data_IF_445827110502
#
_entry.id   IF_445827110502
#
_cell.length_a   1.000
_cell.length_b   1.000
_cell.length_c   1.000
_cell.angle_alpha   90.00
_cell.angle_beta   90.00
_cell.angle_gamma   90.00
#
_symmetry.space_group_name_H-M   'P 1'
#
loop_
_entity.id
_entity.type
_entity.pdbx_description
1 polymer ?
#
# COMPACT_ATOMS: atom_id res chain seq x y z
N UNK A 1 0.70 20.14 -37.80
CA UNK A 1 -0.41 19.31 -37.44
C UNK A 1 -1.66 19.22 -37.76
N UNK A 2 -2.57 20.41 -38.22
CA UNK A 2 -3.65 20.52 -39.06
C UNK A 2 -3.82 19.76 -40.40
N UNK A 3 -2.66 20.08 -41.47
CA UNK A 3 -2.69 19.76 -42.69
C UNK A 3 -2.48 18.00 -42.99
N UNK A 4 -1.81 17.29 -41.64
CA UNK A 4 -1.97 15.91 -41.16
C UNK A 4 -3.31 15.59 -41.16
N UNK A 5 -3.90 16.11 -40.35
CA UNK A 5 -5.00 15.17 -39.50
C UNK A 5 -5.90 15.27 -40.64
N UNK A 6 -5.92 16.35 -41.61
CA UNK A 6 -6.30 16.42 -43.17
C UNK A 6 -6.26 15.45 -44.39
N UNK A 7 -5.71 14.46 -43.89
CA UNK A 7 -5.02 13.38 -44.62
C UNK A 7 -3.64 13.61 -45.88
N UNK A 8 -3.17 14.87 -45.73
CA UNK A 8 -1.66 15.29 -46.12
C UNK A 8 -0.90 13.68 -45.44
N UNK A 9 0.01 13.26 -46.74
CA UNK A 9 1.48 12.54 -46.12
C UNK A 9 2.21 12.96 -45.12
N UNK A 10 2.46 12.45 -43.99
CA UNK A 10 3.64 13.05 -43.38
C UNK A 10 4.82 12.45 -44.27
N UNK A 11 5.85 13.42 -44.28
CA UNK A 11 7.68 12.88 -44.33
C UNK A 11 7.99 12.26 -43.29
N UNK A 12 8.62 11.29 -43.75
CA UNK A 12 9.49 10.33 -42.67
C UNK A 12 10.04 11.10 -41.44
N UNK A 13 10.77 12.59 -41.73
CA UNK A 13 11.41 13.35 -40.89
C UNK A 13 10.15 13.87 -39.40
N UNK A 14 9.17 14.57 -40.44
CA UNK A 14 7.99 14.71 -39.29
C UNK A 14 7.60 13.93 -38.31
N UNK A 15 7.49 12.89 -39.09
CA UNK A 15 6.80 11.47 -38.55
C UNK A 15 7.76 11.29 -37.32
N UNK A 16 8.75 11.12 -37.38
CA UNK A 16 10.04 10.53 -36.61
C UNK A 16 9.48 11.63 -35.34
N UNK A 17 9.86 12.73 -35.47
CA UNK A 17 9.74 13.98 -34.64
C UNK A 17 8.62 13.57 -33.40
N UNK A 18 7.51 13.72 -34.44
CA UNK A 18 6.09 12.95 -33.60
C UNK A 18 5.73 11.92 -32.77
N UNK A 19 6.76 11.00 -33.41
CA UNK A 19 6.44 9.78 -32.48
C UNK A 19 7.54 9.86 -31.19
N UNK A 20 8.76 10.71 -31.04
CA UNK A 20 10.00 11.10 -30.00
C UNK A 20 9.04 12.06 -29.07
N UNK A 21 8.09 12.95 -29.81
CA UNK A 21 7.25 14.36 -29.10
C UNK A 21 6.42 13.44 -28.18
N UNK A 22 6.15 11.88 -28.30
CA UNK A 22 4.86 11.42 -27.67
C UNK A 22 5.25 10.97 -26.01
N UNK A 23 7.01 10.94 -25.83
CA UNK A 23 7.31 10.82 -24.47
C UNK A 23 7.77 12.19 -24.11
N UNK A 24 6.71 12.61 -22.97
CA UNK A 24 6.91 13.85 -22.20
C UNK A 24 8.09 13.98 -21.81
N UNK A 25 8.66 13.51 -21.39
CA UNK A 25 10.15 14.32 -20.99
C UNK A 25 10.80 15.07 -22.44
N UNK A 26 10.81 13.49 -23.53
CA UNK A 26 11.42 14.26 -24.48
C UNK A 26 10.91 15.58 -25.28
N UNK A 27 9.34 15.74 -25.06
CA UNK A 27 8.46 17.15 -25.18
C UNK A 27 9.01 18.23 -24.30
N UNK A 28 8.97 17.93 -23.32
CA UNK A 28 10.10 19.11 -21.77
C UNK A 28 11.39 19.62 -22.34
N UNK A 29 12.06 18.37 -22.83
CA UNK A 29 13.48 19.14 -23.34
C UNK A 29 13.59 19.58 -24.58
N UNK A 30 12.18 19.42 -25.93
CA UNK A 30 12.13 19.84 -27.22
C UNK A 30 11.37 21.59 -26.62
N UNK A 31 10.06 21.93 -26.11
CA UNK A 31 9.78 23.26 -25.74
C UNK A 31 11.00 24.38 -25.00
N UNK A 32 12.05 23.30 -24.24
CA UNK A 32 13.04 24.48 -23.07
C UNK A 32 14.29 24.54 -24.25
N UNK A 33 14.48 23.44 -25.02
CA UNK A 33 15.79 23.75 -25.55
C UNK A 33 15.72 24.50 -27.11
N UNK A 34 14.64 24.44 -28.13
CA UNK A 34 14.16 24.47 -29.35
C UNK A 34 13.75 26.59 -29.16
N UNK A 35 14.19 27.00 -30.16
CA UNK A 35 13.16 28.52 -30.74
C UNK A 35 12.36 27.76 -31.02
N UNK A 36 10.79 28.00 -30.48
CA UNK A 36 9.81 27.38 -30.72
C UNK A 36 9.03 28.59 -31.53
N UNK A 37 8.39 28.46 -32.56
CA UNK A 37 7.13 30.25 -33.27
C UNK A 37 5.61 29.75 -32.48
N UNK A 38 5.70 29.88 -30.70
CA UNK A 38 4.72 29.79 -30.26
C UNK A 38 4.59 31.23 -28.87
N UNK A 39 3.72 31.49 -28.52
CA UNK A 39 3.64 32.76 -27.23
C UNK A 39 3.75 32.14 -25.97
N UNK A 40 4.19 33.44 -24.89
CA UNK A 40 4.70 32.53 -23.94
C UNK A 40 3.99 31.72 -22.78
N UNK A 41 2.22 32.15 -22.92
CA UNK A 41 1.16 31.79 -22.48
C UNK A 41 1.01 30.15 -23.06
N UNK A 42 0.99 30.01 -24.74
CA UNK A 42 1.16 28.88 -25.45
C UNK A 42 2.33 27.87 -24.38
N UNK A 43 3.51 28.19 -24.58
CA UNK A 43 4.20 27.73 -24.18
C UNK A 43 4.62 27.11 -22.38
N UNK A 44 3.63 28.06 -21.99
CA UNK A 44 3.54 27.53 -20.45
C UNK A 44 3.01 27.05 -20.22
N UNK A 45 1.59 26.65 -20.89
CA UNK A 45 0.38 25.79 -21.11
C UNK A 45 0.62 24.50 -21.62
N UNK A 46 1.71 24.21 -22.08
CA UNK A 46 2.13 22.82 -22.95
C UNK A 46 3.42 21.92 -21.62
N UNK A 47 3.88 23.09 -21.04
CA UNK A 47 5.00 22.18 -19.98
C UNK A 47 3.90 22.47 -18.67
N UNK A 48 3.07 23.14 -18.52
CA UNK A 48 1.88 22.66 -16.86
C UNK A 48 1.04 20.64 -18.04
N UNK A 49 0.81 20.84 -18.90
CA UNK A 49 0.43 19.53 -19.82
C UNK A 49 1.64 18.16 -19.35
N UNK A 50 2.51 18.98 -19.58
CA UNK A 50 3.64 17.74 -19.83
C UNK A 50 3.77 17.61 -18.65
N UNK A 51 4.03 18.32 -17.58
CA UNK A 51 4.36 18.04 -16.31
C UNK A 51 3.38 17.34 -15.54
N UNK A 52 2.12 17.38 -15.70
CA UNK A 52 0.87 16.19 -15.75
C UNK A 52 1.11 14.88 -16.02
N UNK A 53 1.51 15.15 -17.42
CA UNK A 53 1.78 13.28 -17.91
C UNK A 53 3.30 12.80 -17.32
N UNK A 54 3.93 13.45 -16.88
CA UNK A 54 5.00 13.03 -16.51
C UNK A 54 4.96 12.50 -15.11
N UNK A 55 4.22 13.24 -14.58
CA UNK A 55 3.66 12.34 -13.22
C UNK A 55 2.39 11.80 -13.06
N UNK A 56 2.18 11.33 -14.24
CA UNK A 56 1.09 10.30 -14.43
C UNK A 56 1.53 9.22 -14.74
N UNK A 57 2.83 9.20 -15.72
CA UNK A 57 3.70 7.85 -15.87
C UNK A 57 4.38 7.27 -14.93
N UNK A 58 5.26 8.29 -14.01
CA UNK A 58 5.76 7.82 -12.86
C UNK A 58 4.59 7.15 -11.37
N UNK A 59 3.27 7.47 -11.73
CA UNK A 59 2.30 6.63 -11.19
C UNK A 59 1.86 5.74 -11.68
N UNK A 60 2.20 5.28 -12.56
CA UNK A 60 1.95 4.17 -13.39
C UNK A 60 2.40 3.43 -13.52
N UNK A 61 4.04 3.39 -13.73
CA UNK A 61 4.95 2.85 -13.48
C UNK A 61 5.30 2.48 -12.19
N UNK A 62 5.41 3.30 -10.99
CA UNK A 62 5.23 3.08 -9.34
C UNK A 62 4.70 1.84 -9.28
N UNK A 63 2.91 2.14 -9.56
CA UNK A 63 1.98 1.00 -9.41
C UNK A 63 2.00 -0.30 -10.19
N UNK A 64 2.60 -0.31 -11.66
CA UNK A 64 2.74 -1.60 -11.96
C UNK A 64 4.24 -1.76 -10.79
N UNK A 65 5.15 -1.76 -10.47
CA UNK A 65 6.34 -2.11 -10.44
C UNK A 65 5.79 -2.36 -8.76
N UNK A 66 4.86 -2.24 -7.93
CA UNK A 66 3.99 -2.46 -6.69
C UNK A 66 3.42 -3.76 -7.00
N UNK A 67 2.44 -3.91 -7.77
CA UNK A 67 1.65 -4.50 -8.50
C UNK A 67 2.19 -5.78 -9.10
N UNK A 68 3.31 -5.83 -9.51
CA UNK A 68 4.28 -7.07 -9.58
C UNK A 68 4.94 -7.59 -8.76
N UNK A 69 5.63 -6.66 -8.09
CA UNK A 69 6.26 -6.85 -6.24
C UNK A 69 5.23 -7.65 -5.96
N UNK A 70 4.11 -7.42 -5.59
CA UNK A 70 3.49 -8.39 -4.45
C UNK A 70 2.60 -9.57 -5.40
N UNK A 71 2.65 -10.14 -6.75
CA UNK A 71 2.48 -10.98 -7.37
C UNK A 71 2.59 -12.03 -6.67
N UNK A 72 2.24 -12.63 -5.27
CA UNK A 72 3.05 -14.09 -5.28
C UNK A 72 1.60 -14.67 -5.40
N UNK A 73 2.26 -16.27 -5.90
CA UNK A 73 0.70 -16.95 -5.61
C UNK A 73 0.41 -17.78 -4.13
N UNK A 74 -0.97 -17.74 -4.26
CA UNK A 74 -1.53 -18.57 -2.92
C UNK A 74 -0.67 -19.93 -2.73
N UNK A 75 -0.38 -19.67 -1.43
CA UNK A 75 0.31 -20.56 -0.64
C UNK A 75 0.16 -20.49 0.72
N UNK A 76 0.68 -21.48 1.97
CA UNK A 76 0.53 -21.20 3.37
C UNK A 76 1.16 -20.03 4.38
N UNK A 77 1.98 -19.51 3.59
CA UNK A 77 2.76 -18.47 4.49
C UNK A 77 2.01 -17.14 3.78
N UNK A 78 1.35 -17.12 2.64
CA UNK A 78 0.42 -16.09 2.62
C UNK A 78 -1.58 -16.18 2.80
N UNK A 79 -1.90 -17.48 3.75
CA UNK A 79 -2.62 -17.86 3.53
C UNK A 79 -3.53 -18.12 2.82
N UNK A 80 -3.04 -18.52 1.67
CA UNK A 80 -3.61 -19.25 0.55
C UNK A 80 -4.52 -18.53 -0.51
N UNK A 81 -3.94 -16.79 -0.80
CA UNK A 81 -4.31 -15.78 -1.42
C UNK A 81 -3.29 -14.83 -1.69
N UNK A 82 -3.71 -14.86 -2.96
CA UNK A 82 -2.77 -13.72 -3.45
C UNK A 82 -3.07 -12.63 -2.62
N UNK A 83 -2.32 -11.62 -2.52
CA UNK A 83 -2.00 -10.46 -1.91
C UNK A 83 -3.21 -9.70 -2.15
N UNK A 84 -3.97 -8.83 -1.52
CA UNK A 84 -5.43 -8.37 -2.15
C UNK A 84 -4.94 -6.67 -1.12
N UNK A 85 -4.48 -5.65 -1.96
CA UNK A 85 -4.08 -3.93 -1.73
C UNK A 85 -5.72 -3.50 -1.06
N UNK A 86 -6.59 -3.81 -1.54
CA UNK A 86 -7.84 -2.88 -1.25
C UNK A 86 -8.27 -3.64 -0.07
N UNK A 87 -8.53 -5.18 0.12
CA UNK A 87 -8.55 -5.53 1.42
C UNK A 87 -7.64 -5.07 2.39
N UNK A 88 -6.21 -5.15 2.46
CA UNK A 88 -5.47 -4.46 3.41
C UNK A 88 -5.74 -2.78 3.26
N UNK A 89 -6.11 -2.67 2.51
CA UNK A 89 -6.38 -0.79 2.85
C UNK A 89 -7.12 -0.34 3.91
N UNK A 90 -8.48 -1.20 3.61
CA UNK A 90 -10.06 -1.45 4.32
C UNK A 90 -9.57 -1.76 5.96
N UNK A 91 -8.85 -2.92 5.83
CA UNK A 91 -8.24 -3.35 7.00
C UNK A 91 -7.77 -2.28 8.01
N UNK A 92 -6.60 -1.43 7.49
CA UNK A 92 -6.28 -0.56 8.09
C UNK A 92 -6.63 0.73 8.43
N UNK A 93 -7.49 1.24 7.74
CA UNK A 93 -8.49 2.25 7.96
C UNK A 93 -9.89 1.78 8.35
N UNK A 94 -10.11 0.45 8.64
CA UNK A 94 -10.80 -0.39 9.55
C UNK A 94 -10.92 0.26 11.01
N UNK A 95 -9.24 0.05 11.40
CA UNK A 95 -8.84 0.09 12.77
C UNK A 95 -8.55 1.67 13.22
N UNK A 96 -8.06 2.20 12.21
CA UNK A 96 -7.43 3.34 11.74
C UNK A 96 -8.73 4.16 12.23
N UNK A 97 -9.82 4.51 11.72
CA UNK A 97 -11.16 5.04 12.14
C UNK A 97 -11.54 4.75 13.39
N UNK A 98 -11.62 3.90 14.48
CA UNK A 98 -12.19 3.36 15.47
C UNK A 98 -11.30 3.68 16.48
N UNK A 99 -9.65 4.08 16.28
CA UNK A 99 -8.94 4.23 17.35
C UNK A 99 -8.99 5.70 17.04
N UNK A 100 -8.87 6.31 18.55
CA UNK A 100 -8.28 7.60 18.76
C UNK A 100 -6.86 7.63 18.39
N UNK A 101 -5.95 6.95 18.88
CA UNK A 101 -4.71 6.98 18.86
C UNK A 101 -4.16 5.76 17.90
N UNK A 102 -3.82 5.01 16.55
CA UNK A 102 -2.97 3.91 16.39
C UNK A 102 -1.45 4.01 16.18
N UNK A 103 -1.04 3.48 16.91
CA UNK A 103 0.40 3.31 16.74
C UNK A 103 1.11 1.93 15.49
N UNK A 104 1.54 2.46 14.89
CA UNK A 104 2.34 1.24 13.69
C UNK A 104 2.65 -0.13 14.53
N UNK A 105 2.91 -0.23 15.56
CA UNK A 105 3.50 -1.47 16.05
C UNK A 105 2.14 -2.10 16.77
N UNK A 106 1.06 -1.18 17.00
CA UNK A 106 -0.19 -1.94 17.88
C UNK A 106 -0.66 -2.19 15.72
N UNK A 107 -1.22 -1.78 15.12
CA UNK A 107 -1.57 -1.51 13.38
C UNK A 107 -1.14 -3.30 13.37
N UNK A 108 -0.07 -3.67 13.04
CA UNK A 108 0.94 -4.84 12.81
C UNK A 108 0.23 -6.00 12.98
N UNK A 109 0.54 -6.17 14.21
CA UNK A 109 -0.34 -7.05 15.25
C UNK A 109 -1.95 -7.28 14.69
N UNK A 110 -2.63 -6.17 15.25
CA UNK A 110 -4.12 -6.16 14.60
C UNK A 110 -4.13 -6.85 13.37
N UNK A 111 -3.66 -6.51 12.03
CA UNK A 111 -3.14 -7.02 10.79
C UNK A 111 -3.35 -8.84 10.87
N UNK A 112 -2.16 -9.03 11.61
CA UNK A 112 -1.72 -10.46 11.78
C UNK A 112 -2.96 -11.39 12.62
N UNK A 113 -3.61 -10.65 13.57
CA UNK A 113 -4.28 -11.62 14.28
C UNK A 113 -5.85 -11.59 13.26
N UNK A 114 -6.04 -10.89 12.28
CA UNK A 114 -7.29 -10.78 11.72
C UNK A 114 -6.63 -11.19 10.18
N UNK A 115 -6.15 -11.55 9.76
CA UNK A 115 -5.71 -12.49 8.98
C UNK A 115 -5.49 -13.90 9.56
N UNK A 116 -4.39 -14.69 10.67
CA UNK A 116 -4.59 -15.54 11.35
C UNK A 116 -6.01 -16.52 11.74
N UNK A 117 -6.49 -14.84 12.45
CA UNK A 117 -8.11 -15.68 12.65
C UNK A 117 -8.97 -15.73 11.69
N UNK A 118 -9.05 -15.09 10.46
CA UNK A 118 -9.87 -15.16 9.55
C UNK A 118 -9.44 -16.66 8.67
N UNK A 119 -8.21 -17.31 8.69
CA UNK A 119 -7.74 -18.37 7.88
C UNK A 119 -7.95 -19.27 9.56
N UNK A 120 -7.89 -19.67 10.72
CA UNK A 120 -8.31 -20.25 11.29
C UNK A 120 -9.79 -20.74 11.14
N UNK A 121 -10.67 -19.85 10.66
CA UNK A 121 -11.98 -20.37 10.64
C UNK A 121 -12.29 -20.28 9.20
N UNK A 122 -12.09 -19.88 7.69
CA UNK A 122 -12.03 -20.49 6.25
C UNK A 122 -11.00 -20.41 6.00
N UNK A 123 -10.01 -21.29 6.14
CA UNK A 123 -9.30 -21.76 4.99
C UNK A 123 -8.51 -20.63 4.32
N UNK A 124 -8.62 -19.61 4.55
CA UNK A 124 -8.37 -18.31 3.83
C UNK A 124 -7.60 -17.08 4.20
N UNK A 125 -6.44 -16.47 3.95
CA UNK A 125 -6.41 -15.13 5.32
C UNK A 125 -7.15 -13.98 4.32
N UNK A 126 -7.53 -13.05 4.90
CA UNK A 126 -8.02 -11.77 4.26
C UNK A 126 -7.55 -10.79 3.36
N UNK A 127 -6.24 -10.61 3.74
CA UNK A 127 -5.32 -9.75 2.73
C UNK A 127 -4.31 -10.15 2.13
N UNK A 128 -4.25 -11.71 2.10
CA UNK A 128 -2.79 -12.69 1.65
C UNK A 128 -1.45 -12.01 1.71
N UNK A 129 -1.16 -11.14 3.17
CA UNK A 129 -0.35 -10.83 3.71
C UNK A 129 0.40 -11.71 3.98
N UNK A 130 1.91 -12.19 3.71
CA UNK A 130 2.98 -12.81 4.68
C UNK A 130 3.54 -11.79 6.07
N UNK A 131 4.02 -12.56 7.11
CA UNK A 131 4.27 -11.86 8.35
C UNK A 131 5.38 -12.61 8.77
N UNK A 132 6.53 -11.58 8.89
CA UNK A 132 7.78 -11.99 9.24
C UNK A 132 8.13 -11.88 10.64
N UNK A 133 9.09 -12.27 11.37
CA UNK A 133 9.35 -12.57 12.87
C UNK A 133 10.17 -11.12 12.78
N UNK A 134 9.97 -10.02 13.43
CA UNK A 134 10.39 -9.10 14.03
C UNK A 134 11.01 -8.63 15.72
N UNK A 135 11.89 -8.31 16.46
CA UNK A 135 11.85 -7.62 17.07
C UNK A 135 11.17 -7.61 18.38
N UNK A 136 9.97 -6.89 17.76
CA UNK A 136 8.56 -6.75 18.31
C UNK A 136 7.21 -7.15 18.17
N UNK A 137 7.21 -8.35 17.49
CA UNK A 137 6.25 -9.58 17.06
C UNK A 137 6.63 -9.33 15.41
N UNK A 138 5.15 -10.29 14.70
CA UNK A 138 5.05 -10.17 14.24
C UNK A 138 4.75 -9.15 12.92
N UNK A 139 5.33 -8.55 12.07
CA UNK A 139 5.01 -7.62 11.11
C UNK A 139 4.65 -8.09 9.34
N UNK A 140 4.07 -7.29 8.64
CA UNK A 140 3.61 -7.59 7.26
C UNK A 140 4.94 -7.67 6.26
N UNK A 141 5.50 -8.04 5.80
CA UNK A 141 7.14 -8.25 4.90
C UNK A 141 6.31 -6.91 4.02
N UNK A 142 7.67 -6.25 3.56
CA UNK A 142 7.78 -5.19 2.74
C UNK A 142 6.79 -4.03 3.37
N UNK A 143 6.70 -3.77 4.55
CA UNK A 143 5.49 -2.87 5.30
C UNK A 143 5.50 -1.41 5.25
N UNK A 144 7.06 -0.67 4.63
CA UNK A 144 7.34 0.39 4.57
C UNK A 144 6.57 0.56 3.11
N UNK A 145 6.83 -0.01 2.15
CA UNK A 145 6.33 -0.28 0.54
C UNK A 145 5.11 -0.09 0.81
N UNK A 146 4.16 -0.52 1.60
CA UNK A 146 2.65 -0.81 1.66
C UNK A 146 2.17 0.66 1.87
N UNK A 147 2.96 1.13 3.13
CA UNK A 147 2.30 2.48 3.32
C UNK A 147 2.70 3.72 2.67
N UNK A 148 3.79 3.40 2.06
CA UNK A 148 4.58 4.55 1.25
C UNK A 148 3.29 4.33 -0.36
N UNK A 149 2.89 3.25 -0.55
CA UNK A 149 1.65 3.35 -1.33
C UNK A 149 0.67 3.70 -0.81
N UNK A 150 0.28 3.26 0.30
CA UNK A 150 -0.93 4.17 0.86
C UNK A 150 -0.84 5.72 1.12
N UNK A 151 0.24 6.32 1.16
CA UNK A 151 0.14 7.59 1.22
C UNK A 151 0.05 8.16 0.16
N UNK A 152 0.71 7.48 -0.91
CA UNK A 152 0.24 8.22 -1.80
C UNK A 152 -0.69 8.02 -3.19
N UNK A 153 -1.47 7.16 -2.62
CA UNK A 153 -2.84 7.09 -2.93
C UNK A 153 -4.07 7.73 -1.97
N UNK A 154 -3.38 8.39 -0.20
CA UNK A 154 -4.02 9.52 0.17
C UNK A 154 -5.12 8.69 1.01
N UNK A 155 -4.76 7.63 1.21
CA UNK A 155 -5.64 6.84 2.35
C UNK A 155 -5.37 6.54 3.92
N UNK A 156 -3.79 6.46 4.18
CA UNK A 156 -3.61 5.96 5.33
C UNK A 156 -1.94 6.89 5.03
N UNK A 157 -1.09 7.43 6.54
CA UNK A 157 -0.21 7.77 6.37
C UNK A 157 0.81 7.81 7.77
N UNK A 158 1.65 7.54 8.17
CA UNK A 158 2.53 7.61 9.08
C UNK A 158 3.13 8.56 9.48
N UNK A 159 2.37 9.45 10.57
CA UNK A 159 3.26 10.61 11.43
C UNK A 159 4.16 10.07 12.42
N UNK A 160 5.04 11.21 12.66
CA UNK A 160 6.00 10.68 13.45
C UNK A 160 5.88 12.28 14.55
N UNK A 161 5.33 11.72 15.42
CA UNK A 161 5.21 12.43 17.09
C UNK A 161 6.20 12.03 18.13
N UNK A 162 6.64 12.87 18.58
CA UNK A 162 7.47 12.81 19.99
C UNK A 162 6.42 13.01 21.54
N UNK A 163 6.95 12.26 22.01
CA UNK A 163 6.42 12.14 23.28
C UNK A 163 7.79 11.88 24.38
N UNK A 164 7.84 12.51 25.36
CA UNK A 164 8.87 12.42 26.38
C UNK A 164 9.95 12.30 25.51
N UNK A 165 10.18 12.41 24.79
CA UNK A 165 11.83 12.15 24.05
C UNK A 165 11.83 10.86 23.22
N UNK A 166 10.56 10.06 23.62
CA UNK A 166 10.49 9.15 22.57
C UNK A 166 9.82 9.16 21.17
N UNK A 167 10.37 8.66 19.80
CA UNK A 167 9.44 8.30 18.95
C UNK A 167 8.61 7.56 18.60
N UNK A 168 6.85 8.49 18.19
CA UNK A 168 6.08 7.45 18.44
C UNK A 168 5.41 7.80 17.04
N UNK A 169 4.73 6.87 15.89
CA UNK A 169 4.57 6.33 14.69
C UNK A 169 3.05 6.28 14.90
N UNK A 170 2.53 6.66 14.65
CA UNK A 170 0.74 7.55 14.50
C UNK A 170 0.60 7.20 13.06
N UNK A 171 -0.67 6.13 13.29
CA UNK A 171 -1.32 5.91 11.46
C UNK A 171 -2.36 6.84 11.54
N UNK A 172 -2.27 7.61 10.16
CA UNK A 172 -3.03 8.56 10.62
C UNK A 172 -4.16 8.41 8.86
N UNK A 173 -5.68 8.17 9.40
CA UNK A 173 -6.48 7.60 8.29
C UNK A 173 -6.56 9.16 7.66
N UNK A 174 -6.83 9.40 6.06
CA UNK A 174 -7.28 10.51 5.06
C UNK A 174 -8.39 10.19 4.52
N UNK A 175 -9.10 9.11 4.58
CA UNK A 175 -10.05 8.94 4.17
C UNK A 175 -11.35 7.57 4.77
N UNK A 176 -12.56 7.43 5.09
CA UNK A 176 -13.13 6.43 5.71
C UNK A 176 -12.87 5.79 4.81
N UNK A 177 -12.86 4.36 5.51
CA UNK A 177 -13.35 2.49 5.56
C UNK A 177 -14.25 2.60 4.22
N UNK A 178 -13.89 2.09 3.02
CA UNK A 178 -14.43 1.72 2.01
C UNK A 178 -15.50 1.09 1.86
N UNK A 179 -16.84 0.94 1.35
CA UNK A 179 -18.03 0.01 1.44
C UNK A 179 -17.84 -0.40 0.46
N UNK A 180 -18.40 -2.17 0.97
CA UNK A 180 -18.49 -3.36 0.21
C UNK A 180 -17.03 -3.96 -0.20
N UNK A 181 -15.62 -3.42 0.44
CA UNK A 181 -14.44 -4.03 0.13
C UNK A 181 -14.12 -5.31 1.32
N UNK A 182 -14.94 -4.98 2.25
CA UNK A 182 -14.62 -6.73 3.59
C UNK A 182 -15.80 -6.89 3.26
N UNK A 183 -16.58 -8.58 3.74
CA UNK A 183 -17.47 -9.42 3.87
C UNK A 183 -17.77 -8.83 5.56
N UNK A 184 -19.03 -9.22 5.05
CA UNK A 184 -19.39 -9.32 6.98
C UNK A 184 -19.01 -10.09 7.84
N UNK A 185 -18.14 -11.48 7.66
CA UNK A 185 -17.78 -12.65 8.00
C UNK A 185 -16.34 -11.65 8.74
N UNK A 186 -15.87 -10.87 7.31
CA UNK A 186 -14.35 -10.40 7.71
C UNK A 186 -14.29 -9.01 8.50
N UNK A 187 -15.16 -8.57 8.71
CA UNK A 187 -15.70 -7.22 9.54
C UNK A 187 -15.82 -7.63 10.93
N UNK A 188 -16.75 -9.04 11.10
CA UNK A 188 -16.94 -9.52 12.06
C UNK A 188 -15.42 -9.97 12.95
N UNK A 189 -14.44 -10.49 12.06
CA UNK A 189 -13.54 -10.71 12.46
C UNK A 189 -12.42 -9.59 13.46
N UNK A 190 -12.55 -8.62 12.28
CA UNK A 190 -11.61 -7.41 12.89
C UNK A 190 -12.47 -6.46 13.80
N UNK A 191 -13.49 -6.83 14.03
CA UNK A 191 -14.69 -6.34 14.95
C UNK A 191 -13.99 -6.78 16.72
N UNK A 192 -13.98 -8.60 16.46
CA UNK A 192 -13.22 -9.03 17.55
C UNK A 192 -11.76 -8.73 17.78
N UNK A 193 -11.58 -8.86 17.08
CA UNK A 193 -9.45 -8.33 17.52
C UNK A 193 -9.67 -6.85 17.26
N UNK A 194 -10.39 -5.84 16.90
CA UNK A 194 -10.46 -4.78 17.66
C UNK A 194 -10.55 -4.34 19.02
N UNK A 195 -11.76 -4.98 19.65
CA UNK A 195 -12.58 -5.25 20.93
C UNK A 195 -11.40 -6.19 21.49
N UNK A 196 -10.93 -7.37 21.26
CA UNK A 196 -9.52 -7.78 21.81
C UNK A 196 -8.33 -6.92 22.43
N UNK A 197 -7.80 -6.36 22.08
CA UNK A 197 -6.94 -5.51 21.98
C UNK A 197 -7.18 -3.75 22.04
N UNK A 198 -8.29 -2.98 22.16
CA UNK A 198 -8.48 -1.51 22.21
C UNK A 198 -7.81 -1.27 23.51
N UNK A 199 -7.75 -1.66 24.21
CA UNK A 199 -7.56 -0.60 25.86
C UNK A 199 -5.64 -1.44 25.90
N UNK A 200 -4.99 -2.41 25.23
CA UNK A 200 -3.44 -2.63 24.72
C UNK A 200 -2.82 -1.64 24.22
N UNK A 201 -1.65 -1.35 24.91
CA UNK A 201 -0.30 -0.29 24.36
C UNK A 201 0.35 -0.98 23.25
N UNK A 202 1.01 -0.31 23.00
CA UNK A 202 2.27 -1.27 21.29
C UNK A 202 2.99 -2.15 22.23
N UNK A 203 3.34 -2.02 23.71
CA UNK A 203 4.11 -3.02 24.30
C UNK A 203 3.36 -4.49 24.72
N UNK A 204 1.81 -4.30 25.29
CA UNK A 204 1.10 -5.03 25.72
C UNK A 204 0.89 -6.26 24.88
N UNK A 205 0.53 -5.89 23.63
CA UNK A 205 0.04 -6.37 22.27
C UNK A 205 1.98 -6.72 21.28
N UNK A 206 2.51 -6.37 21.56
CA UNK A 206 4.01 -7.03 21.19
C UNK A 206 3.98 -8.14 22.37
N UNK A 207 4.23 -7.83 23.34
CA UNK A 207 4.08 -9.30 24.52
C UNK A 207 3.42 -9.91 24.75
N UNK A 208 2.09 -10.00 24.16
CA UNK A 208 1.23 -10.89 24.23
C UNK A 208 1.61 -11.87 22.99
N UNK A 209 1.66 -10.93 21.59
CA UNK A 209 2.07 -11.34 20.09
C UNK A 209 3.46 -12.74 20.48
N UNK A 210 4.50 -12.42 21.24
CA UNK A 210 5.52 -13.27 21.17
C UNK A 210 5.17 -14.21 22.05
N UNK A 211 4.12 -14.47 22.84
CA UNK A 211 3.92 -15.81 23.41
C UNK A 211 2.77 -16.55 22.42
N UNK A 212 2.90 -16.16 21.23
CA UNK A 212 2.10 -17.39 20.28
C UNK A 212 3.46 -17.87 19.83
N UNK A 213 2.44 -19.33 19.36
CA UNK A 213 3.29 -20.77 19.11
C UNK A 213 4.14 -20.57 17.61
N UNK A 214 3.51 -19.64 16.63
CA UNK A 214 4.28 -19.17 15.41
C UNK A 214 5.81 -18.32 15.85
N UNK A 215 5.49 -17.16 16.75
CA UNK A 215 6.64 -17.01 17.01
C UNK A 215 7.94 -16.92 17.80
N UNK A 216 7.31 -18.06 18.76
CA UNK A 216 8.22 -18.92 19.58
C UNK A 216 9.00 -19.76 18.26
N UNK A 217 8.25 -20.12 17.51
CA UNK A 217 8.91 -21.53 17.04
C UNK A 217 9.67 -21.05 15.52
N UNK A 218 9.76 -19.58 15.47
CA UNK A 218 10.34 -18.89 14.26
C UNK A 218 11.79 -18.26 14.64
N UNK A 219 12.41 -17.41 13.75
CA UNK A 219 13.53 -17.36 13.99
C UNK A 219 13.61 -16.11 13.47
N UNK A 220 14.30 -14.76 13.94
CA UNK A 220 13.95 -13.22 13.26
C UNK A 220 14.38 -13.40 12.06
N UNK A 221 13.52 -12.74 11.33
CA UNK A 221 13.40 -12.54 9.60
C UNK A 221 12.79 -13.57 9.00
N UNK A 222 12.52 -14.89 9.47
CA UNK A 222 11.79 -15.79 9.19
C UNK A 222 10.42 -15.68 8.94
N UNK A 223 9.61 -16.47 8.05
CA UNK A 223 7.89 -16.00 8.14
C UNK A 223 7.53 -16.65 8.94
N UNK A 224 6.51 -16.57 9.30
CA UNK A 224 5.31 -16.99 10.09
C UNK A 224 4.33 -17.62 9.32
N UNK A 225 4.56 -19.07 9.06
CA UNK A 225 3.25 -19.58 8.45
C UNK A 225 2.15 -19.66 9.21
N UNK A 226 0.97 -19.42 8.74
CA UNK A 226 -0.58 -19.31 8.88
C UNK A 226 -1.10 -21.07 9.41
N UNK A 227 -0.15 -21.80 9.02
CA UNK A 227 -0.51 -23.20 10.05
C UNK A 227 -0.56 -23.22 11.59
N UNK A 228 0.47 -22.17 12.12
CA UNK A 228 0.00 -21.81 13.02
C UNK A 228 -0.94 -21.12 14.05
N UNK A 229 -2.41 -20.66 13.02
CA UNK A 229 -3.28 -20.04 13.05
C UNK A 229 -3.88 -20.80 14.32
N UNK A 230 -4.02 -22.06 13.99
CA UNK A 230 -4.64 -23.13 15.03
C UNK A 230 -4.43 -22.62 16.36
N UNK A 231 -3.66 -22.90 16.65
CA UNK A 231 -2.85 -22.44 17.79
C UNK A 231 -3.37 -21.25 18.79
N UNK A 232 -3.71 -20.46 17.67
CA UNK A 232 -4.19 -18.99 18.61
C UNK A 232 -5.09 -19.05 19.34
N UNK A 233 -5.44 -18.09 20.55
CA UNK A 233 -6.72 -17.86 21.22
C UNK A 233 -6.79 -16.82 21.76
N UNK A 234 -7.67 -16.55 21.40
CA UNK A 234 -8.42 -15.04 21.66
C UNK A 234 -8.98 -15.30 22.85
N UNK A 235 -8.46 -15.48 24.04
CA UNK A 235 -8.89 -15.64 25.39
C UNK A 235 -9.37 -13.89 26.50
#
# INVERSE_FOLDING_TARGET
>A
ICRYENGSLQDRAHNSLLIFLKNPENMRSYLTENEIDIDEKQKTNLLDIVEKLEQNLEYRENRKFFDDFFSETPCEENGFKAFDYEKLCAMVLFFANKSTELLKTKLMKLLNYSDMIFYKENGISISGLRYAHLPYGPVPENFDMLFGRMAADHLAHIEVAYDNGYEKHQVIPECDMPKGVLSDEEKNVLERIYLKFKDFGSVDISNYSHKEKGYIATKQGEIISYSYAKDICLN
#
